data_IF_970737725955
#
_entry.id   IF_970737725955
#
_cell.length_a   1.000
_cell.length_b   1.000
_cell.length_c   1.000
_cell.angle_alpha   90.00
_cell.angle_beta   90.00
_cell.angle_gamma   90.00
#
_symmetry.space_group_name_H-M   'P 1'
#
loop_
_entity.id
_entity.type
_entity.pdbx_description
1 polymer ?
#
# COMPACT_ATOMS: atom_id res chain seq x y z
N UNK A 1 16.43 0.47 17.82
CA UNK A 1 16.06 1.03 16.66
C UNK A 1 14.47 1.54 17.68
N UNK A 2 13.58 1.97 17.94
CA UNK A 2 12.71 2.60 18.92
C UNK A 2 11.30 1.85 18.10
N UNK A 3 10.17 1.28 18.69
CA UNK A 3 9.15 1.27 18.21
C UNK A 3 8.43 2.36 17.54
N UNK A 4 8.92 3.29 17.80
CA UNK A 4 8.21 4.51 16.99
C UNK A 4 8.92 4.49 15.94
N UNK A 5 10.03 4.72 15.76
CA UNK A 5 10.81 3.99 14.47
C UNK A 5 10.53 3.19 13.26
N UNK A 6 10.21 1.85 13.94
CA UNK A 6 9.68 0.54 13.04
C UNK A 6 8.21 1.12 12.55
N UNK A 7 7.07 1.68 13.48
CA UNK A 7 6.00 2.03 12.88
C UNK A 7 5.71 2.96 11.71
N UNK A 8 6.71 4.37 11.77
CA UNK A 8 7.19 5.43 11.26
C UNK A 8 7.17 4.60 9.95
N UNK A 9 8.29 4.03 9.51
CA UNK A 9 8.79 3.19 8.46
C UNK A 9 7.55 1.97 7.89
N UNK A 10 6.73 0.86 8.17
CA UNK A 10 5.50 0.82 7.97
C UNK A 10 4.07 1.46 7.39
N UNK A 11 4.43 2.66 8.37
CA UNK A 11 3.35 3.34 7.28
C UNK A 11 3.56 3.92 6.47
N UNK A 12 5.10 4.46 6.02
CA UNK A 12 5.62 5.03 4.98
C UNK A 12 5.15 4.18 3.59
N UNK A 13 6.17 2.84 4.14
CA UNK A 13 5.99 2.00 3.27
C UNK A 13 4.76 1.33 2.98
N UNK A 14 3.66 0.92 3.79
CA UNK A 14 2.51 0.82 3.68
C UNK A 14 1.63 1.80 2.61
N UNK A 15 1.86 3.42 2.39
CA UNK A 15 1.64 4.39 1.51
C UNK A 15 2.13 4.44 0.35
N UNK A 16 3.65 4.56 0.26
CA UNK A 16 4.75 4.20 -1.19
C UNK A 16 4.40 2.61 -2.04
N UNK A 17 4.42 2.00 -1.54
CA UNK A 17 3.58 0.62 -2.07
C UNK A 17 2.58 0.76 -2.96
N UNK A 18 1.29 0.66 -2.73
CA UNK A 18 0.01 1.09 -3.11
C UNK A 18 0.65 2.14 -4.69
N UNK A 19 1.27 3.05 -4.20
CA UNK A 19 1.39 4.13 -5.25
C UNK A 19 2.96 3.17 -5.85
N UNK A 20 3.40 2.86 -5.82
CA UNK A 20 4.66 2.38 -6.82
C UNK A 20 3.63 1.17 -7.53
N UNK A 21 3.39 0.53 -6.96
CA UNK A 21 2.62 -0.53 -7.73
C UNK A 21 1.37 0.31 -8.79
N UNK A 22 0.61 1.23 -8.18
CA UNK A 22 -0.07 1.92 -9.14
C UNK A 22 0.38 2.75 -10.38
N UNK A 23 1.99 3.17 -10.20
CA UNK A 23 2.98 3.69 -11.03
C UNK A 23 2.99 2.75 -12.15
N UNK A 24 3.62 1.77 -12.07
CA UNK A 24 4.54 0.42 -12.31
C UNK A 24 3.30 -0.82 -12.92
N UNK A 25 2.31 -0.68 -12.68
CA UNK A 25 1.56 -2.29 -12.83
C UNK A 25 0.17 -1.73 -13.07
N UNK A 26 0.06 -0.37 -13.26
CA UNK A 26 -1.28 -0.46 -14.16
C UNK A 26 -1.23 -1.20 -15.43
N UNK A 27 -2.87 -1.52 -16.07
CA UNK A 27 -2.91 -1.94 -17.59
C UNK A 27 -2.78 -1.03 -17.90
N UNK A 28 -2.23 -1.00 -19.69
CA UNK A 28 -2.88 0.24 -20.39
C UNK A 28 -3.94 0.50 -20.53
N UNK A 29 -3.54 1.79 -21.10
CA UNK A 29 -4.97 3.30 -21.00
C UNK A 29 -5.85 3.21 -19.72
N UNK A 30 -4.66 2.88 -18.02
CA UNK A 30 -5.79 3.02 -17.09
C UNK A 30 -4.97 4.69 -16.89
N UNK A 31 -5.66 5.75 -16.80
CA UNK A 31 -5.11 7.38 -16.44
C UNK A 31 -4.47 7.43 -15.30
N UNK A 32 -3.35 7.15 -14.78
CA UNK A 32 -2.57 7.58 -13.65
C UNK A 32 -3.66 8.49 -11.96
N UNK A 33 -4.51 9.31 -12.81
CA UNK A 33 -5.58 9.62 -11.78
C UNK A 33 -6.75 9.19 -11.36
N UNK A 34 -6.49 8.31 -11.89
CA UNK A 34 -7.95 7.23 -11.83
C UNK A 34 -8.10 7.33 -10.40
N UNK A 35 -9.08 7.28 -9.64
CA UNK A 35 -9.51 7.00 -7.95
C UNK A 35 -10.29 5.83 -8.19
N UNK A 36 -9.06 4.38 -7.61
CA UNK A 36 -9.76 3.09 -7.92
C UNK A 36 -9.70 2.55 -6.42
N UNK A 37 -11.24 2.00 -5.99
CA UNK A 37 -11.62 1.23 -5.19
C UNK A 37 -10.59 0.11 -4.93
N UNK A 38 -10.43 -0.36 -3.74
CA UNK A 38 -9.34 -1.34 -3.38
C UNK A 38 -10.00 -2.87 -3.93
N UNK A 39 -11.56 -2.92 -3.89
CA UNK A 39 -12.56 -4.59 -3.96
C UNK A 39 -11.83 -4.87 -5.65
N UNK A 40 -12.15 -2.89 -6.68
CA UNK A 40 -11.99 -3.31 -7.95
C UNK A 40 -10.33 -2.92 -8.64
N UNK A 41 -9.42 -2.77 -7.80
CA UNK A 41 -7.99 -3.08 -7.93
C UNK A 41 -7.65 -3.50 -9.15
N UNK A 42 -7.79 -4.94 -9.34
CA UNK A 42 -7.62 -6.45 -9.92
C UNK A 42 -7.90 -5.77 -11.36
N UNK A 43 -9.20 -4.87 -11.54
CA UNK A 43 -9.70 -4.33 -13.23
C UNK A 43 -8.54 -3.50 -13.89
N UNK A 44 -7.66 -2.92 -12.95
CA UNK A 44 -6.52 -1.65 -13.51
C UNK A 44 -5.46 -1.98 -13.30
N UNK A 45 -5.34 -3.04 -12.44
CA UNK A 45 -3.61 -3.47 -11.54
C UNK A 45 -3.19 -4.96 -13.07
N UNK A 46 -2.25 -5.26 -13.08
CA UNK A 46 -1.76 -6.38 -13.09
C UNK A 46 -1.89 -6.96 -11.93
N UNK A 47 -1.92 -8.64 -12.28
CA UNK A 47 -1.88 -9.75 -10.61
C UNK A 47 -0.84 -9.05 -9.58
N UNK A 48 0.41 -8.90 -10.10
CA UNK A 48 1.13 -8.23 -9.06
C UNK A 48 1.35 -7.05 -8.79
N UNK A 49 0.91 -5.97 -9.35
CA UNK A 49 0.68 -4.94 -8.86
C UNK A 49 -0.45 -5.23 -8.30
N UNK A 50 -1.67 -5.65 -7.98
CA UNK A 50 -2.82 -5.55 -7.36
C UNK A 50 -2.29 -6.01 -5.69
N UNK A 51 -1.26 -7.13 -5.53
CA UNK A 51 -0.87 -8.06 -4.68
C UNK A 51 -0.22 -6.51 -3.59
N UNK A 52 0.83 -5.77 -4.44
CA UNK A 52 1.83 -4.68 -3.71
C UNK A 52 0.72 -3.65 -3.41
N UNK A 53 -0.46 -3.55 -4.78
CA UNK A 53 -1.20 -2.52 -3.83
C UNK A 53 -2.14 -2.89 -2.92
N UNK A 54 -2.72 -3.99 -2.41
CA UNK A 54 -3.13 -4.39 -1.00
C UNK A 54 -2.00 -4.81 0.40
N UNK A 55 -0.86 -4.77 -0.35
CA UNK A 55 0.03 -5.27 0.69
C UNK A 55 0.50 -3.85 1.43
N UNK A 56 0.26 -2.50 1.33
CA UNK A 56 0.86 -1.27 1.16
C UNK A 56 -0.24 -0.85 2.61
N UNK A 57 -1.85 -1.38 2.50
CA UNK A 57 -2.74 -0.86 3.49
C UNK A 57 -2.48 -1.97 4.88
N UNK A 58 -2.22 -2.71 4.60
CA UNK A 58 -1.70 -4.30 5.29
C UNK A 58 -0.52 -3.86 6.58
N UNK A 59 0.55 -3.13 5.46
CA UNK A 59 1.63 -3.00 6.27
C UNK A 59 1.52 -1.43 7.26
N UNK A 60 1.15 -0.61 6.64
CA UNK A 60 0.19 0.52 7.38
C UNK A 60 -0.44 0.73 8.66
N UNK A 61 -1.62 -0.60 8.45
CA UNK A 61 -2.24 -0.80 9.66
C UNK A 61 -1.19 -1.97 10.65
N UNK A 62 -0.55 -2.76 10.27
CA UNK A 62 0.81 -3.67 11.04
C UNK A 62 1.68 -2.31 11.96
N UNK A 63 1.58 -1.24 11.02
CA UNK A 63 2.84 -0.35 11.51
C UNK A 63 1.83 0.75 12.71
N UNK A 64 0.43 1.18 12.09
CA UNK A 64 -0.60 1.12 13.40
C UNK A 64 -0.46 0.56 14.64
N UNK A 65 -0.80 -0.83 14.69
CA UNK A 65 -0.54 -1.73 15.25
C UNK A 65 0.04 -1.74 16.36
N UNK A 66 1.57 -1.40 15.89
CA UNK A 66 2.57 -1.33 16.97
C UNK A 66 2.86 -0.07 17.59
N UNK A 67 2.08 0.68 16.72
CA UNK A 67 1.95 2.33 17.65
C UNK A 67 1.58 2.18 18.52
N UNK A 68 0.70 1.46 18.92
CA UNK A 68 -0.37 1.08 19.87
C UNK A 68 -0.47 0.07 20.49
N UNK A 69 0.73 -0.91 20.59
CA UNK A 69 0.66 -1.95 21.31
C UNK A 69 1.53 -1.82 22.33
N UNK A 70 1.22 -1.74 23.63
CA UNK A 70 1.26 -2.03 24.98
C UNK A 70 2.62 -2.43 25.25
N UNK A 71 4.27 -1.44 25.74
CA UNK A 71 5.25 -2.38 25.40
C UNK A 71 5.48 -3.28 26.91
#
# INVERSE_FOLDING_TARGET
MTQESVSAILMITGIILPLAAWKNFRKPGVPFWRFTPLHSVHKYLHPVGTGLYWFGPILALIGLAIRWAPL
#
